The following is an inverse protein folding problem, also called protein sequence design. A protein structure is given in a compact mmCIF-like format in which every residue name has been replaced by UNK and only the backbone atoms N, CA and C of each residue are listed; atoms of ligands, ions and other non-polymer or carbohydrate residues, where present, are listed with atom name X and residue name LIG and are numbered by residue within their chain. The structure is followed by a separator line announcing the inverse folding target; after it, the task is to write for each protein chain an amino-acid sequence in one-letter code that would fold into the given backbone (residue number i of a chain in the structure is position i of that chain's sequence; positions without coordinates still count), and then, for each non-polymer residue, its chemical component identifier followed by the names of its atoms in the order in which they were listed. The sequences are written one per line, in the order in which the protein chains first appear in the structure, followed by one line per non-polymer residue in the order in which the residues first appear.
data_IF_361114249102
#
_entry.id   IF_361114249102
#
_cell.length_a   1.000
_cell.length_b   1.000
_cell.length_c   1.000
_cell.angle_alpha   90.00
_cell.angle_beta   90.00
_cell.angle_gamma   90.00
#
_symmetry.space_group_name_H-M   'P 1'
#
loop_
_entity.id
_entity.type
_entity.pdbx_description
1 polymer ?
#
# COMPACT_ATOMS: atom_id res chain seq x y z
N UNK A 1 -0.57 7.62 9.01
CA UNK A 1 -0.84 6.73 7.83
C UNK A 1 -2.06 7.60 7.17
N UNK A 2 -1.77 8.18 6.29
CA UNK A 2 -2.68 9.09 5.10
C UNK A 2 -3.13 8.41 3.70
N UNK A 3 -4.23 8.39 3.45
CA UNK A 3 -4.17 7.82 2.09
C UNK A 3 -4.24 8.83 1.14
N UNK A 4 -3.46 9.19 0.11
CA UNK A 4 -3.22 10.19 -0.79
C UNK A 4 -3.77 10.00 -2.35
N UNK A 5 -3.85 8.51 -2.68
CA UNK A 5 -5.08 8.32 -3.85
C UNK A 5 -4.91 6.53 -3.85
N UNK A 6 -6.09 6.47 -4.84
CA UNK A 6 -6.59 5.06 -4.79
C UNK A 6 -7.33 5.01 -6.33
N UNK A 7 -6.93 3.99 -6.94
CA UNK A 7 -7.32 3.10 -8.09
C UNK A 7 -7.84 1.68 -8.02
N UNK A 8 -8.95 1.69 -8.79
CA UNK A 8 -9.51 -0.04 -8.92
C UNK A 8 -8.58 -0.65 -9.87
N UNK A 9 -8.31 -1.33 -9.82
CA UNK A 9 -7.65 -2.06 -10.87
C UNK A 9 -7.11 -3.47 -10.45
N UNK A 10 -7.86 -4.61 -11.71
CA UNK A 10 -7.28 -5.85 -11.70
C UNK A 10 -8.40 -6.80 -10.61
N UNK A 11 -9.86 -6.12 -10.39
CA UNK A 11 -10.20 -6.42 -9.50
C UNK A 11 -9.95 -5.73 -7.92
N UNK A 12 -9.05 -5.50 -8.20
CA UNK A 12 -8.72 -5.17 -6.39
C UNK A 12 -8.08 -3.47 -6.49
N UNK A 13 -7.75 -2.84 -5.43
CA UNK A 13 -7.13 -1.55 -5.16
C UNK A 13 -5.88 -1.16 -4.93
N UNK A 14 -4.72 -0.42 -6.18
CA UNK A 14 -3.66 0.45 -5.70
C UNK A 14 -4.05 1.30 -5.08
N UNK A 15 -2.99 1.54 -3.73
CA UNK A 15 -2.91 2.68 -3.09
C UNK A 15 -1.82 3.59 -3.15
N UNK A 16 -1.63 4.85 -2.87
CA UNK A 16 -0.43 5.25 -2.31
C UNK A 16 -1.06 6.05 -0.80
N UNK A 17 0.20 5.53 -0.02
CA UNK A 17 0.26 6.58 1.69
C UNK A 17 1.46 7.09 1.87
N UNK A 18 0.94 8.17 2.70
CA UNK A 18 2.19 8.69 2.95
C UNK A 18 1.76 8.64 4.89
N UNK A 19 3.24 8.00 5.59
CA UNK A 19 3.37 8.28 6.72
C UNK A 19 4.82 8.93 7.64
N UNK A 20 5.03 9.64 8.20
CA UNK A 20 6.07 10.12 8.83
C UNK A 20 6.59 8.82 9.65
N UNK A 21 8.03 8.29 8.69
CA UNK A 21 8.62 7.42 9.80
C UNK A 21 9.75 7.68 10.89
N UNK A 22 9.59 7.41 12.07
CA UNK A 22 10.39 7.09 12.86
C UNK A 22 11.89 7.55 12.89
N UNK A 23 12.31 6.01 11.93
CA UNK A 23 13.69 5.78 11.30
C UNK A 23 14.02 6.89 10.96
N UNK A 24 13.84 7.62 9.75
CA UNK A 24 14.17 8.56 8.80
C UNK A 24 14.01 9.75 8.99
N UNK A 25 13.06 9.93 10.32
CA UNK A 25 12.52 11.65 10.29
C UNK A 25 11.98 12.15 9.32
N UNK A 26 11.65 11.89 8.57
CA UNK A 26 10.37 12.51 7.46
C UNK A 26 9.76 11.87 6.67
N UNK A 27 8.46 12.57 5.98
CA UNK A 27 7.25 11.73 5.02
C UNK A 27 7.55 10.96 4.42
N UNK A 28 7.11 9.64 4.58
CA UNK A 28 7.26 8.93 3.37
C UNK A 28 6.21 8.22 2.71
N UNK A 29 6.20 8.30 1.77
CA UNK A 29 5.69 7.71 0.66
C UNK A 29 5.48 5.92 0.20
N UNK A 30 4.53 4.91 -0.07
CA UNK A 30 4.55 4.13 -0.38
C UNK A 30 3.29 3.70 -1.42
N UNK A 31 3.42 2.64 -1.68
CA UNK A 31 2.73 1.95 -2.59
C UNK A 31 1.96 0.62 -2.41
N UNK A 32 1.02 0.19 -2.20
CA UNK A 32 0.46 -0.62 -2.14
C UNK A 32 -0.79 -1.40 -2.59
N UNK A 33 -0.88 -2.96 -3.26
CA UNK A 33 -1.52 -3.27 -3.82
C UNK A 33 -2.22 -4.11 -3.02
N UNK A 34 -3.84 -3.73 -2.92
CA UNK A 34 -5.07 -4.91 -2.36
C UNK A 34 -5.54 -5.52 -3.00
N UNK A 35 -5.15 -7.12 -3.62
CA UNK A 35 -6.11 -7.63 -4.04
C UNK A 35 -7.51 -8.22 -3.55
N UNK A 36 -8.74 -8.12 -4.43
CA UNK A 36 -9.71 -8.62 -3.96
C UNK A 36 -10.05 -9.77 -3.11
N UNK A 37 -9.87 -9.11 -1.62
CA UNK A 37 -10.29 -10.45 -0.60
C UNK A 37 -11.56 -10.67 0.19
N UNK A 38 -12.47 -11.54 -0.61
CA UNK A 38 -13.69 -11.50 -0.17
C UNK A 38 -14.24 -12.22 1.40
N UNK A 39 -13.28 -13.36 1.25
CA UNK A 39 -12.88 -13.70 2.82
C UNK A 39 -12.47 -13.55 4.23
N UNK A 40 -11.74 -12.18 3.74
CA UNK A 40 -11.08 -11.26 4.53
C UNK A 40 -10.08 -12.08 5.75
N UNK A 41 -9.36 -12.76 4.83
CA UNK A 41 -8.34 -13.50 5.81
C UNK A 41 -6.83 -13.39 5.59
N UNK A 42 -5.97 -13.43 5.83
CA UNK A 42 -4.91 -12.44 5.85
C UNK A 42 -3.76 -13.13 4.67
N UNK A 43 -3.21 -12.10 3.26
CA UNK A 43 -2.65 -12.81 2.95
C UNK A 43 -1.31 -12.63 3.04
N UNK A 44 -0.31 -13.10 1.98
CA UNK A 44 1.06 -13.10 2.05
C UNK A 44 1.56 -11.62 1.61
N UNK A 45 2.78 -11.02 2.12
CA UNK A 45 2.79 -9.77 1.20
C UNK A 45 4.10 -10.21 0.69
N UNK A 46 4.07 -9.32 -0.48
CA UNK A 46 5.59 -9.10 -1.49
C UNK A 46 5.65 -7.92 -1.62
N UNK A 47 7.22 -7.34 -1.42
CA UNK A 47 8.08 -6.57 -1.40
C UNK A 47 9.01 -6.15 -2.39
N UNK A 48 8.08 -4.94 -3.08
CA UNK A 48 9.09 -4.94 -4.63
C UNK A 48 9.39 -3.81 -3.87
N UNK A 49 11.21 -3.59 -4.77
CA UNK A 49 11.82 -2.40 -4.33
C UNK A 49 11.31 -1.43 -5.93
N UNK A 50 11.87 -0.37 -5.73
CA UNK A 50 11.88 0.04 -7.13
C UNK A 50 13.39 -0.18 -7.69
N UNK A 51 13.30 0.04 -9.40
CA UNK A 51 14.69 -0.49 -9.84
C UNK A 51 15.49 1.26 -9.69
#
# INVERSE_FOLDING_TARGET
MKLIEQHQIFGGSQQVWAHHAQTLQCEMKFAVYLPNNPENRPLGVIIGFPA
#
